data_IF_883730370368
#
_entry.id   IF_883730370368
#
_cell.length_a   1.000
_cell.length_b   1.000
_cell.length_c   1.000
_cell.angle_alpha   90.00
_cell.angle_beta   90.00
_cell.angle_gamma   90.00
#
_symmetry.space_group_name_H-M   'P 1'
#
loop_
_entity.id
_entity.type
_entity.pdbx_description
1 polymer ?
#
# COMPACT_ATOMS: atom_id res chain seq x y z
N UNK A 1 -14.01 -5.34 4.19
CA UNK A 1 -13.03 -4.40 5.03
C UNK A 1 -12.28 -4.19 4.04
N UNK A 2 -11.27 -4.31 2.80
CA UNK A 2 -10.95 -3.95 1.70
C UNK A 2 -11.45 -2.78 0.74
N UNK A 3 -12.83 -2.78 0.80
CA UNK A 3 -13.46 -1.65 0.02
C UNK A 3 -13.76 -0.55 0.90
N UNK A 4 -13.73 -0.73 2.00
CA UNK A 4 -13.81 0.72 3.33
C UNK A 4 -11.90 1.45 3.06
N UNK A 5 -10.99 0.52 3.27
CA UNK A 5 -9.84 0.81 2.71
C UNK A 5 -9.89 2.05 1.69
N UNK A 6 -9.78 1.83 0.34
CA UNK A 6 -9.84 2.27 -0.66
C UNK A 6 -11.05 2.78 -1.04
N UNK A 7 -12.37 3.33 -0.72
CA UNK A 7 -13.11 4.44 -0.72
C UNK A 7 -12.32 5.25 0.10
N UNK A 8 -11.71 6.23 0.05
CA UNK A 8 -11.29 7.56 0.59
C UNK A 8 -10.57 7.73 -0.60
N UNK A 9 -9.80 7.03 -1.58
CA UNK A 9 -9.00 6.85 -2.43
C UNK A 9 -9.44 7.16 -3.38
N UNK A 10 -10.98 6.09 -4.05
CA UNK A 10 -11.13 6.20 -5.32
C UNK A 10 -12.59 6.77 -4.96
N UNK A 11 -12.78 7.38 -4.23
CA UNK A 11 -14.17 7.68 -4.21
C UNK A 11 -15.30 8.66 -4.89
N UNK A 12 -15.99 7.94 -5.57
CA UNK A 12 -16.72 8.25 -6.98
C UNK A 12 -16.94 10.16 -6.46
N UNK A 13 -17.18 10.76 -5.57
CA UNK A 13 -17.63 11.78 -5.25
C UNK A 13 -16.31 12.66 -4.60
N UNK A 14 -16.08 13.82 -5.49
CA UNK A 14 -14.72 14.51 -5.52
C UNK A 14 -14.57 15.32 -3.97
N UNK A 15 -15.56 15.20 -3.06
CA UNK A 15 -15.86 16.05 -1.76
C UNK A 15 -15.07 14.83 -0.71
N UNK A 16 -15.58 13.45 -1.27
CA UNK A 16 -15.02 12.68 0.05
C UNK A 16 -13.65 11.84 -0.15
N UNK A 17 -13.22 12.18 -1.30
CA UNK A 17 -11.72 12.28 -1.68
C UNK A 17 -10.59 12.55 -0.78
N UNK A 18 -9.71 12.04 -0.20
CA UNK A 18 -9.00 12.47 0.60
C UNK A 18 -7.89 13.33 -0.37
N UNK A 19 -7.52 14.67 0.29
CA UNK A 19 -6.51 15.01 -0.23
C UNK A 19 -5.68 14.54 -0.94
N UNK A 20 -4.59 14.87 -2.19
CA UNK A 20 -3.28 14.10 -2.91
C UNK A 20 -2.06 13.56 -1.46
N UNK A 21 -1.75 14.48 -0.69
CA UNK A 21 -0.92 14.36 0.01
C UNK A 21 -1.46 13.60 1.54
N UNK A 22 -2.39 13.87 1.50
CA UNK A 22 -3.16 12.83 2.81
C UNK A 22 -3.56 11.17 2.42
N UNK A 23 -3.87 11.03 1.07
CA UNK A 23 -3.81 9.52 0.74
C UNK A 23 -2.74 9.19 0.70
N UNK A 24 -1.69 9.81 0.28
CA UNK A 24 -0.41 9.79 0.21
C UNK A 24 0.01 9.25 1.43
N UNK A 25 0.01 9.49 2.52
CA UNK A 25 0.52 9.44 4.27
C UNK A 25 -0.24 8.25 4.47
N UNK A 26 -1.58 8.58 3.83
CA UNK A 26 -2.70 6.95 4.48
C UNK A 26 -1.43 5.60 3.97
N UNK A 27 -1.63 5.89 2.57
CA UNK A 27 -0.83 4.54 1.77
C UNK A 27 0.45 4.08 2.17
N UNK A 28 1.35 4.72 2.86
CA UNK A 28 2.72 4.78 3.42
C UNK A 28 2.86 3.96 4.75
N UNK A 29 1.74 4.69 5.56
CA UNK A 29 1.83 4.38 6.83
C UNK A 29 1.07 2.99 6.78
N UNK A 30 0.20 2.29 6.19
CA UNK A 30 -0.31 0.87 5.45
C UNK A 30 0.96 0.34 4.79
N UNK A 31 1.98 0.76 4.02
CA UNK A 31 2.62 0.13 3.23
C UNK A 31 3.79 -0.35 4.67
N UNK A 32 4.09 0.60 5.66
CA UNK A 32 4.88 0.54 6.91
C UNK A 32 4.33 -0.56 7.35
N UNK A 33 2.81 -0.49 7.92
CA UNK A 33 2.34 -1.55 8.45
C UNK A 33 2.31 -3.14 8.33
N UNK A 34 2.12 -2.72 6.99
CA UNK A 34 2.25 -4.07 6.17
C UNK A 34 3.94 -4.89 5.83
N UNK A 35 5.10 -3.50 5.92
CA UNK A 35 5.85 -4.09 5.79
C UNK A 35 6.43 -4.74 6.89
N UNK A 36 6.46 -3.92 8.23
CA UNK A 36 6.69 -4.55 9.41
C UNK A 36 6.24 -5.96 9.74
N UNK A 37 4.98 -6.15 9.58
CA UNK A 37 4.22 -7.35 9.98
C UNK A 37 4.67 -8.55 9.41
N UNK A 38 4.95 -8.24 7.55
CA UNK A 38 5.81 -8.94 7.07
C UNK A 38 7.08 -9.14 7.39
N UNK A 39 7.95 -8.68 7.80
CA UNK A 39 9.54 -8.91 8.75
C UNK A 39 9.55 -9.69 9.87
N UNK A 40 8.37 -9.12 10.62
CA UNK A 40 7.98 -9.90 11.79
C UNK A 40 7.56 -11.17 11.61
N UNK A 41 6.77 -11.55 10.36
CA UNK A 41 6.38 -12.80 10.49
C UNK A 41 7.53 -13.89 9.89
N UNK A 42 8.07 -13.51 8.69
CA UNK A 42 9.42 -14.05 8.26
C UNK A 42 10.73 -14.32 9.11
N UNK A 43 10.44 -13.44 10.22
CA UNK A 43 12.01 -13.45 10.73
C UNK A 43 11.41 -14.18 12.28
N UNK A 44 10.49 -14.30 12.90
CA UNK A 44 10.05 -14.61 14.11
C UNK A 44 10.00 -16.30 13.73
N UNK A 45 10.71 -16.74 14.37
CA UNK A 45 11.33 -17.86 14.69
C UNK A 45 10.34 -18.66 15.70
N UNK A 46 8.83 -18.80 15.84
CA UNK A 46 7.78 -19.13 16.30
C UNK A 46 7.77 -20.33 15.53
N UNK A 47 8.24 -21.45 15.78
CA UNK A 47 8.21 -22.96 15.28
C UNK A 47 6.58 -22.94 15.40
N UNK A 48 6.21 -22.48 14.10
CA UNK A 48 4.77 -22.84 14.15
C UNK A 48 4.20 -24.36 15.40
N UNK A 49 3.24 -23.89 15.83
CA UNK A 49 3.02 -24.86 16.71
C UNK A 49 2.96 -26.15 17.31
N UNK A 50 3.68 -26.61 18.36
CA UNK A 50 4.57 -27.84 18.15
C UNK A 50 3.25 -29.09 17.82
N UNK A 51 2.02 -28.76 17.41
CA UNK A 51 0.96 -29.94 16.84
C UNK A 51 1.60 -29.66 15.25
N UNK A 52 2.64 -28.88 14.16
CA UNK A 52 3.50 -28.89 13.40
C UNK A 52 4.45 -29.61 13.33
N UNK A 53 5.26 -29.73 14.28
CA UNK A 53 6.50 -30.06 14.75
C UNK A 53 6.11 -31.91 14.84
N UNK A 54 5.30 -31.88 14.96
CA UNK A 54 4.96 -33.71 14.86
C UNK A 54 3.48 -34.02 14.14
N UNK A 55 3.58 -33.57 12.45
CA UNK A 55 2.59 -33.67 11.78
C UNK A 55 1.82 -35.64 11.88
N UNK A 56 0.99 -35.62 12.57
CA UNK A 56 0.48 -36.82 12.37
C UNK A 56 0.20 -37.39 11.07
N UNK A 57 1.24 -37.53 10.24
CA UNK A 57 1.24 -37.68 8.69
C UNK A 57 1.40 -39.07 8.13
N UNK A 58 -0.41 -39.31 8.38
CA UNK A 58 -1.16 -40.65 8.42
C UNK A 58 -1.28 -40.90 6.67
N UNK A 59 -0.74 -39.73 5.71
CA UNK A 59 -0.47 -40.34 4.21
C UNK A 59 0.75 -39.77 3.73
N UNK A 60 1.81 -39.24 4.76
CA UNK A 60 3.38 -39.18 4.24
C UNK A 60 3.39 -37.76 3.54
N UNK A 61 2.09 -36.74 3.11
CA UNK A 61 2.44 -36.00 2.49
C UNK A 61 3.52 -35.31 2.87
N UNK A 62 3.44 -34.87 4.19
CA UNK A 62 3.83 -33.51 4.72
C UNK A 62 5.63 -33.65 4.15
N UNK A 63 6.01 -35.26 4.84
CA UNK A 63 7.50 -36.35 4.55
C UNK A 63 7.99 -35.75 3.39
N UNK A 64 7.12 -36.29 2.09
CA UNK A 64 7.51 -36.09 0.64
C UNK A 64 7.69 -34.52 0.50
N UNK A 65 7.03 -33.49 1.17
CA UNK A 65 7.16 -32.29 0.82
C UNK A 65 8.25 -31.54 1.18
N UNK A 66 8.73 -31.91 2.63
CA UNK A 66 9.97 -31.93 3.33
C UNK A 66 11.35 -32.39 2.40
N UNK A 67 11.26 -33.63 1.46
CA UNK A 67 11.84 -34.56 0.89
C UNK A 67 12.14 -33.55 -0.56
N UNK A 68 11.21 -32.58 -0.61
CA UNK A 68 11.27 -32.05 -1.62
C UNK A 68 11.58 -30.35 -1.47
N UNK A 69 11.89 -30.46 -0.12
CA UNK A 69 12.92 -29.15 0.01
C UNK A 69 11.77 -27.88 0.53
N UNK A 70 10.65 -28.78 0.69
CA UNK A 70 9.69 -27.30 1.68
C UNK A 70 9.54 -27.73 3.01
N UNK A 71 10.82 -27.60 3.29
CA UNK A 71 10.96 -26.90 5.25
C UNK A 71 9.81 -26.04 5.60
N UNK A 72 9.03 -26.30 6.87
CA UNK A 72 8.92 -25.46 7.64
C UNK A 72 9.53 -23.98 7.53
N UNK A 73 10.38 -23.80 7.59
CA UNK A 73 11.17 -22.62 7.61
C UNK A 73 10.91 -21.72 6.35
N UNK A 74 11.22 -22.59 4.88
CA UNK A 74 10.76 -21.93 3.69
C UNK A 74 9.33 -21.63 3.68
N UNK A 75 8.52 -22.49 4.09
CA UNK A 75 6.91 -22.18 3.92
C UNK A 75 6.16 -20.71 4.36
N UNK A 76 7.48 -20.75 5.73
CA UNK A 76 6.96 -19.47 6.91
C UNK A 76 7.87 -18.55 6.39
N UNK A 77 9.15 -18.54 5.13
CA UNK A 77 9.62 -16.87 4.47
C UNK A 77 8.65 -16.76 3.60
N UNK A 78 8.31 -17.57 2.26
CA UNK A 78 7.77 -17.65 1.71
C UNK A 78 6.32 -16.89 2.04
N UNK A 79 5.35 -17.38 2.97
CA UNK A 79 4.47 -17.07 3.34
C UNK A 79 4.51 -14.94 3.63
N UNK A 80 5.06 -15.46 4.48
CA UNK A 80 5.59 -14.15 5.11
C UNK A 80 6.16 -13.19 3.62
N UNK A 81 6.98 -13.33 2.85
CA UNK A 81 7.02 -12.75 1.65
C UNK A 81 6.43 -12.60 1.15
N UNK A 82 5.23 -13.01 0.69
CA UNK A 82 4.00 -13.13 -0.36
C UNK A 82 3.37 -12.20 0.33
N UNK A 83 3.12 -12.15 2.01
CA UNK A 83 2.12 -11.27 2.89
C UNK A 83 2.16 -10.11 2.47
N UNK A 84 3.40 -9.33 2.56
CA UNK A 84 3.74 -7.95 2.47
C UNK A 84 4.14 -7.42 0.98
N UNK A 85 5.13 -8.22 0.55
CA UNK A 85 5.52 -7.50 -1.19
C UNK A 85 4.60 -7.26 -2.03
N UNK A 86 3.48 -7.95 -2.26
CA UNK A 86 2.72 -7.70 -3.43
C UNK A 86 1.62 -6.09 -2.75
N UNK A 87 1.41 -6.71 -1.97
CA UNK A 87 0.51 -5.33 -0.99
C UNK A 87 1.43 -3.52 -1.27
N UNK A 88 2.28 -3.91 -1.01
CA UNK A 88 3.51 -2.81 -0.73
C UNK A 88 3.73 -2.07 -2.20
N UNK A 89 3.82 -3.33 -3.09
CA UNK A 89 4.10 -2.69 -4.80
C UNK A 89 2.77 -2.24 -4.99
N UNK A 90 1.10 -2.63 -4.45
CA UNK A 90 0.38 -2.10 -5.43
C UNK A 90 0.31 -1.13 -4.06
N UNK A 91 0.64 -0.35 -3.13
CA UNK A 91 0.46 0.62 -2.29
C UNK A 91 1.33 1.78 -2.70
N UNK A 92 2.77 1.64 -3.18
CA UNK A 92 3.82 2.39 -4.10
C UNK A 92 3.20 2.81 -5.30
N UNK A 93 2.77 1.74 -6.12
CA UNK A 93 2.04 2.01 -7.57
C UNK A 93 0.69 3.17 -7.29
N UNK A 94 0.38 3.21 -6.49
CA UNK A 94 -0.96 3.96 -6.37
C UNK A 94 -0.76 5.48 -5.75
N UNK A 95 0.25 5.80 -4.80
CA UNK A 95 1.20 7.12 -4.48
C UNK A 95 1.43 7.36 -5.67
N UNK A 96 2.56 6.72 -6.40
CA UNK A 96 3.23 6.95 -7.57
C UNK A 96 2.08 8.22 -8.76
N UNK A 97 0.91 6.77 -8.88
CA UNK A 97 -0.39 7.89 -9.74
C UNK A 97 -0.63 8.95 -8.59
N UNK A 98 -0.96 8.79 -7.46
CA UNK A 98 -1.44 10.26 -6.57
C UNK A 98 -0.87 10.91 -6.59
N UNK A 99 0.64 11.31 -6.68
CA UNK A 99 1.65 12.41 -6.85
C UNK A 99 1.59 12.83 -8.22
N UNK A 100 1.68 12.05 -9.39
CA UNK A 100 1.46 12.58 -10.76
C UNK A 100 0.06 13.16 -11.05
N UNK A 101 -1.28 12.94 -10.41
CA UNK A 101 -2.43 13.79 -10.82
C UNK A 101 -1.84 14.78 -9.80
N UNK A 102 -1.67 15.23 -8.63
CA UNK A 102 -1.31 16.36 -7.84
C UNK A 102 -0.44 17.20 -8.96
N UNK A 103 0.39 16.38 -9.43
CA UNK A 103 1.46 17.50 -10.17
C UNK A 103 1.00 18.10 -10.97
N UNK A 104 0.22 17.80 -11.93
CA UNK A 104 -0.59 18.05 -13.12
C UNK A 104 -1.47 18.59 -12.82
N UNK A 105 -1.97 18.70 -11.93
CA UNK A 105 -3.08 19.26 -11.04
C UNK A 105 -2.61 20.89 -10.70
N UNK A 106 -1.29 21.33 -10.47
CA UNK A 106 -0.42 22.30 -9.69
C UNK A 106 -0.15 23.02 -11.36
N UNK A 107 0.01 22.83 -12.19
CA UNK A 107 0.58 23.26 -13.33
C UNK A 107 -0.80 23.94 -14.33
N UNK A 108 -2.26 23.47 -14.12
CA UNK A 108 -3.40 24.00 -14.43
C UNK A 108 -3.85 25.09 -13.65
N UNK A 109 -2.83 25.66 -12.19
CA UNK A 109 -3.66 26.72 -11.82
C UNK A 109 -3.40 27.98 -12.29
N UNK A 110 -4.74 28.63 -12.97
CA UNK A 110 -4.77 29.74 -13.54
C UNK A 110 -3.69 30.98 -12.92
N UNK A 111 -2.86 31.59 -13.55
CA UNK A 111 -1.94 32.50 -13.15
C UNK A 111 -3.08 33.60 -12.80
N UNK A 112 -3.04 34.47 -11.87
CA UNK A 112 -3.64 35.46 -11.68
C UNK A 112 -3.02 36.08 -12.49
N UNK A 113 -4.45 36.68 -13.43
CA UNK A 113 -4.30 38.22 -14.54
C UNK A 113 -3.76 38.60 -13.88
N UNK A 114 -3.20 39.62 -14.52
CA UNK A 114 -2.26 41.22 -14.13
C UNK A 114 -3.63 41.71 -13.93
N UNK A 115 -3.95 42.38 -12.86
CA UNK A 115 -5.33 43.37 -12.50
C UNK A 115 -4.80 44.64 -13.22
N UNK A 116 -4.83 44.88 -14.16
CA UNK A 116 -4.87 45.84 -15.31
C UNK A 116 -5.58 46.86 -14.63
N UNK A 117 -5.35 47.55 -13.78
CA UNK A 117 -5.86 49.12 -12.69
C UNK A 117 -5.59 49.85 -14.27
N UNK A 118 -6.75 49.51 -14.94
CA UNK A 118 -7.50 50.63 -15.72
C UNK A 118 -8.01 52.16 -14.87
N UNK A 119 -6.61 53.28 -15.06
CA UNK A 119 -6.57 54.46 -14.34
C UNK A 119 -8.16 55.11 -15.19
N UNK A 120 -9.20 54.99 -14.52
CA UNK A 120 -10.05 56.11 -14.90
C UNK A 120 -9.58 57.36 -15.10
N UNK A 121 -8.71 58.06 -15.99
CA UNK A 121 -8.92 59.25 -16.14
C UNK A 121 -9.83 60.30 -16.23
N UNK A 122 -10.55 60.91 -15.77
CA UNK A 122 -11.59 62.03 -15.74
C UNK A 122 -10.65 62.61 -16.37
N UNK A 123 -10.81 63.08 -17.54
CA UNK A 123 -10.18 64.47 -18.38
C UNK A 123 -11.96 65.23 -18.08
N UNK A 124 -11.43 66.43 -17.28
CA UNK A 124 -12.55 67.35 -17.16
C UNK A 124 -12.52 68.56 -18.54
#
# INVERSE_FOLDING_TARGET
>A
AGLLFWWPIFAPIPQARLAPLAGIVYLFSACLGCTLLGIYITFTTISVCPAFANPVDRLGIVTRLYDAGLTPSVDQQLGGLLMWVPPCALYVSVIMWLLCRWYRAADDRPRPLPVVSARLHPES
#
